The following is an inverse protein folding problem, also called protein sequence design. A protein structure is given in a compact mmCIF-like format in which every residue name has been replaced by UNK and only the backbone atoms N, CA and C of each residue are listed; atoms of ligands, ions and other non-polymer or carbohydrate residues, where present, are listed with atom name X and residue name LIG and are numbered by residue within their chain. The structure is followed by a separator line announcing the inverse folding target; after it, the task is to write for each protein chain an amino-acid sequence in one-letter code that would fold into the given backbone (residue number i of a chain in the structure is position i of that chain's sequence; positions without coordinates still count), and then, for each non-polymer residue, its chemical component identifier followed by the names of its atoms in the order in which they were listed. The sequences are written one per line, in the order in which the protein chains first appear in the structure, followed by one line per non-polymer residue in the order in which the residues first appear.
data_IF_270715608283
#
_entry.id   IF_270715608283
#
_cell.length_a   1.000
_cell.length_b   1.000
_cell.length_c   1.000
_cell.angle_alpha   90.00
_cell.angle_beta   90.00
_cell.angle_gamma   90.00
#
_symmetry.space_group_name_H-M   'P 1'
#
loop_
_entity.id
_entity.type
_entity.pdbx_description
1 polymer ?
#
# COMPACT_ATOMS: atom_id res chain seq x y z
N UNK A 1 55.44 -48.10 -32.22
CA UNK A 1 54.44 -48.68 -33.31
C UNK A 1 53.16 -48.98 -32.82
N UNK A 2 52.34 -48.01 -32.43
CA UNK A 2 50.80 -48.42 -32.08
C UNK A 2 50.27 -47.75 -32.10
N UNK A 3 49.05 -47.35 -33.24
CA UNK A 3 48.29 -45.85 -33.79
C UNK A 3 47.46 -45.79 -32.99
N UNK A 4 46.78 -44.93 -32.22
CA UNK A 4 45.77 -44.64 -31.76
C UNK A 4 44.23 -44.05 -32.77
N UNK A 5 43.19 -45.23 -32.99
CA UNK A 5 42.77 -44.30 -34.17
C UNK A 5 41.38 -43.60 -33.02
N UNK A 6 41.46 -42.30 -32.96
CA UNK A 6 40.74 -41.12 -32.92
C UNK A 6 39.00 -41.06 -33.11
N UNK A 7 37.82 -41.46 -32.43
CA UNK A 7 36.63 -41.60 -32.80
C UNK A 7 36.47 -40.23 -32.27
N UNK A 8 35.98 -38.80 -33.23
CA UNK A 8 35.52 -37.87 -33.25
C UNK A 8 33.84 -37.82 -32.54
N UNK A 9 33.38 -37.68 -31.62
CA UNK A 9 31.91 -38.48 -31.13
C UNK A 9 31.35 -36.37 -32.10
N UNK A 10 30.28 -36.39 -32.58
CA UNK A 10 29.96 -34.98 -32.64
C UNK A 10 29.14 -34.22 -32.00
N UNK A 11 29.18 -32.73 -31.82
CA UNK A 11 29.13 -32.07 -30.69
C UNK A 11 27.53 -32.22 -31.23
N UNK A 12 26.30 -31.65 -29.66
CA UNK A 12 25.45 -31.84 -29.83
C UNK A 12 25.08 -30.51 -30.15
N UNK A 13 23.45 -29.86 -30.57
CA UNK A 13 23.02 -29.34 -31.08
C UNK A 13 23.13 -27.70 -30.03
N UNK A 14 23.46 -26.81 -29.99
CA UNK A 14 23.46 -25.87 -28.65
C UNK A 14 22.03 -24.94 -28.92
N UNK A 15 21.51 -25.40 -27.90
CA UNK A 15 19.60 -25.18 -27.36
C UNK A 15 19.68 -23.68 -27.33
N UNK A 16 19.63 -23.26 -28.59
CA UNK A 16 19.62 -22.06 -28.23
C UNK A 16 18.51 -21.00 -27.67
N UNK A 17 18.65 -21.13 -26.38
CA UNK A 17 17.60 -20.49 -25.82
C UNK A 17 17.24 -19.21 -25.90
N UNK A 18 15.93 -19.07 -26.42
CA UNK A 18 15.04 -18.04 -26.85
C UNK A 18 14.48 -17.03 -25.17
N UNK A 19 15.39 -15.69 -25.53
CA UNK A 19 14.39 -14.71 -24.52
C UNK A 19 13.36 -14.66 -24.41
N UNK A 20 12.30 -14.60 -23.62
CA UNK A 20 11.09 -14.40 -23.61
C UNK A 20 10.49 -13.38 -23.81
N UNK A 21 11.42 -12.25 -23.61
CA UNK A 21 10.81 -10.84 -23.51
C UNK A 21 11.07 -10.34 -24.77
N UNK A 22 11.15 -11.33 -25.71
CA UNK A 22 11.58 -10.58 -27.25
C UNK A 22 10.85 -11.27 -28.55
N UNK A 23 9.27 -10.80 -28.38
CA UNK A 23 8.44 -11.11 -29.47
C UNK A 23 7.30 -10.05 -29.53
N UNK A 24 7.16 -9.42 -31.07
CA UNK A 24 5.81 -8.12 -30.73
C UNK A 24 6.96 -6.90 -31.27
N UNK A 25 7.83 -6.07 -31.40
CA UNK A 25 8.29 -5.17 -32.12
C UNK A 25 7.67 -5.31 -33.58
N UNK A 26 6.70 -4.99 -33.90
CA UNK A 26 6.07 -5.14 -35.16
C UNK A 26 5.65 -3.42 -35.68
N UNK A 27 7.16 -3.22 -36.81
CA UNK A 27 6.80 -1.51 -37.19
C UNK A 27 5.15 -1.45 -38.01
N UNK A 28 4.48 -0.15 -38.24
CA UNK A 28 3.65 0.14 -38.88
C UNK A 28 2.14 -0.69 -38.54
N UNK A 29 1.55 -0.12 -38.10
CA UNK A 29 -0.24 0.21 -38.79
C UNK A 29 -0.46 1.88 -37.94
N UNK A 30 -1.24 2.55 -38.74
CA UNK A 30 -1.49 4.04 -38.66
C UNK A 30 -2.91 3.69 -37.34
N UNK A 31 -2.70 5.19 -36.59
CA UNK A 31 -3.95 5.66 -36.07
C UNK A 31 -5.25 5.41 -37.13
N UNK A 32 -6.17 4.99 -36.26
CA UNK A 32 -7.59 5.18 -36.87
C UNK A 32 -8.42 5.54 -35.84
N UNK A 33 -9.94 5.94 -35.74
CA UNK A 33 -10.03 7.26 -34.94
C UNK A 33 -11.87 5.98 -34.28
N UNK A 34 -11.83 6.70 -33.33
CA UNK A 34 -13.27 6.56 -32.06
C UNK A 34 -14.33 5.10 -32.53
N UNK A 35 -14.35 4.68 -31.77
CA UNK A 35 -15.77 3.64 -30.96
C UNK A 35 -16.09 4.44 -29.94
N UNK A 36 -16.87 4.64 -29.45
CA UNK A 36 -17.60 5.26 -27.29
C UNK A 36 -18.32 3.64 -27.37
N UNK A 37 -17.63 2.71 -27.20
CA UNK A 37 -18.60 1.39 -27.32
C UNK A 37 -18.73 1.19 -25.52
N UNK A 38 -20.55 1.36 -25.59
CA UNK A 38 -20.50 0.78 -24.69
C UNK A 38 -20.64 -0.59 -24.10
N UNK A 39 -20.27 -0.52 -22.78
CA UNK A 39 -19.41 -1.98 -22.26
C UNK A 39 -20.83 -2.62 -21.42
N UNK A 40 -20.67 -3.44 -22.39
CA UNK A 40 -21.71 -5.59 -21.20
C UNK A 40 -21.45 -5.81 -20.57
N UNK A 41 -21.78 -6.15 -19.51
CA UNK A 41 -21.46 -6.65 -18.52
C UNK A 41 -21.22 -8.47 -18.78
N UNK A 42 -20.51 -9.26 -18.37
CA UNK A 42 -20.30 -10.43 -18.77
C UNK A 42 -20.42 -11.71 -17.62
N UNK A 43 -21.36 -12.09 -17.30
CA UNK A 43 -21.90 -13.40 -15.88
C UNK A 43 -21.34 -14.04 -15.73
N UNK A 44 -19.81 -14.66 -15.81
CA UNK A 44 -19.00 -15.24 -15.12
C UNK A 44 -17.76 -14.96 -14.76
N UNK A 45 -17.34 -13.20 -15.09
CA UNK A 45 -16.46 -12.53 -14.31
C UNK A 45 -17.30 -10.75 -14.35
N UNK A 46 -17.95 -10.73 -13.78
CA UNK A 46 -18.78 -9.19 -13.80
C UNK A 46 -17.16 -7.89 -13.38
N UNK A 47 -16.74 -8.28 -13.38
CA UNK A 47 -15.12 -6.95 -13.29
C UNK A 47 -14.31 -7.45 -14.57
N UNK A 48 -14.43 -6.20 -15.38
CA UNK A 48 -13.74 -6.12 -16.89
C UNK A 48 -12.39 -6.34 -16.95
N UNK A 49 -11.62 -6.63 -17.93
CA UNK A 49 -10.24 -6.78 -17.97
C UNK A 49 -9.56 -5.44 -17.89
N UNK A 50 -8.12 -5.87 -18.42
CA UNK A 50 -6.59 -5.12 -17.98
C UNK A 50 -6.89 -3.94 -18.06
N UNK A 51 -6.32 -3.01 -16.47
CA UNK A 51 -7.09 -1.79 -16.45
C UNK A 51 -5.80 -1.65 -15.53
N UNK A 52 -4.61 -0.25 -16.31
CA UNK A 52 -3.91 0.47 -15.65
C UNK A 52 -3.55 1.91 -16.44
N UNK A 53 -4.68 2.63 -16.10
CA UNK A 53 -4.41 4.29 -16.59
C UNK A 53 -3.96 4.99 -15.32
N UNK A 54 -3.81 3.94 -14.18
CA UNK A 54 -3.87 4.48 -12.94
C UNK A 54 -5.50 4.23 -12.18
N UNK A 55 -6.47 4.08 -13.15
CA UNK A 55 -7.43 3.83 -13.31
C UNK A 55 -8.52 4.29 -11.92
N UNK A 56 -9.42 5.28 -12.40
CA UNK A 56 -10.85 4.74 -11.94
C UNK A 56 -11.19 5.00 -9.82
N UNK A 57 -10.23 5.85 -9.63
CA UNK A 57 -10.62 5.91 -7.75
C UNK A 57 -11.62 6.02 -7.31
N UNK A 58 -12.36 5.27 -6.76
CA UNK A 58 -13.90 5.60 -5.90
C UNK A 58 -14.10 7.06 -5.27
N UNK A 59 -15.33 7.77 -5.84
CA UNK A 59 -15.76 9.21 -5.59
C UNK A 59 -15.27 9.41 -3.88
N UNK A 60 -14.20 9.70 -3.77
CA UNK A 60 -13.43 10.20 -2.44
C UNK A 60 -11.90 10.34 -2.39
N UNK A 61 -11.34 9.17 -3.12
CA UNK A 61 -10.18 8.62 -2.83
C UNK A 61 -9.72 9.40 -4.58
N UNK A 62 -8.20 9.67 -4.28
CA UNK A 62 -7.39 10.27 -5.23
C UNK A 62 -7.54 12.23 -5.56
N UNK A 63 -8.39 12.15 -4.06
CA UNK A 63 -8.52 13.47 -3.57
C UNK A 63 -6.90 13.58 -2.29
N UNK A 64 -6.75 14.94 -2.46
CA UNK A 64 -5.44 15.25 -1.27
C UNK A 64 -5.32 16.45 -0.40
N UNK A 65 -5.60 16.18 0.35
CA UNK A 65 -5.32 17.77 1.43
C UNK A 65 -5.06 18.98 1.15
N UNK A 66 -5.17 20.19 1.66
CA UNK A 66 -4.08 21.01 1.34
C UNK A 66 -2.67 20.76 1.99
N UNK A 67 -2.23 19.97 2.31
CA UNK A 67 -1.11 19.73 2.57
C UNK A 67 -0.83 18.55 1.80
N UNK A 68 -1.28 18.06 1.08
CA UNK A 68 -0.91 16.35 0.14
C UNK A 68 -1.43 15.16 0.75
N UNK A 69 -2.04 15.32 1.61
CA UNK A 69 -2.21 14.09 2.51
C UNK A 69 -3.46 13.66 1.63
N UNK A 70 -3.55 12.10 1.53
CA UNK A 70 -4.94 11.81 1.09
C UNK A 70 -6.09 11.95 1.84
N UNK A 71 -6.94 12.46 1.36
CA UNK A 71 -8.68 12.55 1.80
C UNK A 71 -9.35 11.68 1.68
N UNK A 72 -9.75 10.75 2.54
CA UNK A 72 -10.40 9.70 2.75
C UNK A 72 -11.85 10.32 3.32
N UNK A 73 -12.48 10.14 2.18
CA UNK A 73 -13.94 9.66 1.65
C UNK A 73 -14.40 8.85 1.89
N UNK A 74 -15.36 7.73 2.73
CA UNK A 74 -15.65 6.27 2.68
C UNK A 74 -16.74 6.24 1.60
N UNK A 75 -16.89 5.36 0.88
CA UNK A 75 -17.67 4.61 -0.18
C UNK A 75 -19.17 4.45 0.89
N UNK A 76 -20.04 4.78 -0.25
CA UNK A 76 -21.29 4.42 0.91
C UNK A 76 -21.58 3.17 0.64
N UNK A 77 -21.10 2.24 -0.51
CA UNK A 77 -21.27 0.83 -0.69
C UNK A 77 -19.94 0.29 -0.48
N UNK A 78 -19.77 -1.21 -0.46
CA UNK A 78 -18.75 -1.99 -0.44
C UNK A 78 -18.54 -1.80 -1.86
N UNK A 79 -17.05 -1.76 -2.20
CA UNK A 79 -16.64 -2.21 -3.47
C UNK A 79 -16.72 -3.64 -4.03
N UNK A 80 -16.97 -4.05 -5.24
CA UNK A 80 -16.97 -5.33 -5.79
C UNK A 80 -16.14 -5.80 -5.65
N UNK A 81 -15.65 -6.92 -5.35
CA UNK A 81 -14.30 -7.92 -5.47
C UNK A 81 -14.89 -9.15 -5.97
N UNK A 82 -13.82 -10.32 -6.32
CA UNK A 82 -13.72 -11.67 -6.87
C UNK A 82 -14.12 -12.79 -5.54
N UNK A 83 -13.95 -11.86 -4.20
CA UNK A 83 -14.02 -13.00 -3.17
C UNK A 83 -15.59 -12.72 -2.35
N UNK A 84 -16.68 -11.79 -2.73
CA UNK A 84 -17.88 -11.11 -2.09
C UNK A 84 -17.58 -10.47 -0.36
N UNK A 85 -15.97 -10.02 -0.36
CA UNK A 85 -16.02 -9.48 0.98
C UNK A 85 -16.96 -7.80 1.10
N UNK A 86 -17.32 -7.94 1.94
CA UNK A 86 -17.71 -6.88 2.64
C UNK A 86 -17.76 -6.05 3.79
N UNK A 87 -16.10 -6.10 4.16
CA UNK A 87 -15.61 -5.40 5.52
C UNK A 87 -15.47 -3.81 5.21
N UNK A 88 -15.31 -3.20 6.56
CA UNK A 88 -14.46 -1.90 6.23
C UNK A 88 -14.07 -1.10 5.31
N UNK A 89 -12.84 -2.20 5.07
CA UNK A 89 -12.01 -2.13 4.17
C UNK A 89 -12.11 -1.96 2.54
N UNK A 90 -13.50 -2.85 2.42
CA UNK A 90 -14.30 -2.44 1.40
C UNK A 90 -14.99 -1.50 0.90
N UNK A 91 -15.46 -0.64 2.14
CA UNK A 91 -15.91 0.68 1.64
C UNK A 91 -14.46 1.96 1.78
N UNK A 92 -13.10 1.45 1.88
CA UNK A 92 -12.58 2.45 1.63
C UNK A 92 -12.16 2.75 -0.02
N UNK A 93 -11.64 4.14 -0.70
CA UNK A 93 -11.96 4.50 -1.67
C UNK A 93 -10.41 3.94 -2.63
N UNK A 94 -8.99 3.45 -1.59
CA UNK A 94 -8.16 2.66 -2.12
C UNK A 94 -8.57 1.38 -1.89
N UNK A 95 -9.25 0.60 -2.01
CA UNK A 95 -9.32 -1.14 -1.76
C UNK A 95 -9.50 -1.55 -3.24
N UNK A 96 -8.53 -2.40 -3.01
CA UNK A 96 -8.37 -3.27 -4.26
C UNK A 96 -9.24 -4.31 -4.81
N UNK A 97 -9.08 -4.62 -6.10
CA UNK A 97 -10.02 -5.59 -6.43
C UNK A 97 -9.35 -6.26 -7.76
N UNK A 98 -10.02 -7.06 -8.73
CA UNK A 98 -9.61 -7.53 -9.88
C UNK A 98 -9.00 -6.34 -11.12
N UNK A 99 -9.60 -5.22 -11.43
CA UNK A 99 -9.93 -4.38 -12.36
C UNK A 99 -8.89 -3.35 -11.31
N UNK A 100 -8.54 -3.38 -10.44
CA UNK A 100 -7.59 -2.27 -9.34
C UNK A 100 -6.73 -3.12 -8.60
N UNK A 101 -5.50 -3.71 -8.86
CA UNK A 101 -4.38 -4.35 -8.07
C UNK A 101 -3.70 -3.57 -7.40
N UNK A 102 -3.30 -3.84 -6.20
CA UNK A 102 -2.01 -3.10 -5.17
C UNK A 102 -0.88 -2.68 -6.66
N UNK A 103 -0.26 -1.74 -6.44
CA UNK A 103 0.95 -0.96 -7.23
C UNK A 103 1.17 0.08 -6.85
N UNK A 104 2.63 0.66 -6.50
CA UNK A 104 3.22 1.78 -5.70
C UNK A 104 2.57 2.95 -6.01
N UNK A 105 2.38 3.65 -5.14
CA UNK A 105 1.99 5.31 -5.55
C UNK A 105 0.34 5.14 -5.66
N UNK A 106 -0.59 4.30 -5.47
CA UNK A 106 -1.82 4.12 -5.93
C UNK A 106 -2.66 5.19 -4.82
N UNK A 107 -2.18 5.26 -3.66
CA UNK A 107 -3.19 6.02 -2.49
C UNK A 107 -2.27 7.18 -2.84
N UNK A 108 -2.61 8.16 -3.30
CA UNK A 108 -2.08 9.39 -4.00
C UNK A 108 -1.97 10.25 -2.82
N UNK A 109 -0.86 10.84 -2.43
CA UNK A 109 0.06 11.22 -1.27
C UNK A 109 0.11 10.74 -0.20
N UNK A 110 0.37 9.34 -0.02
CA UNK A 110 0.89 8.69 1.22
C UNK A 110 1.64 8.99 1.76
N UNK A 111 2.81 9.47 1.06
CA UNK A 111 4.13 10.03 1.25
C UNK A 111 3.90 11.23 2.63
N UNK A 112 2.61 11.69 2.36
CA UNK A 112 2.61 13.23 3.03
C UNK A 112 1.65 12.90 4.25
N UNK A 113 1.32 11.62 4.53
CA UNK A 113 1.18 11.36 5.63
C UNK A 113 1.88 11.30 7.07
N UNK A 114 3.79 10.94 6.37
CA UNK A 114 5.05 10.87 7.51
C UNK A 114 5.84 11.97 7.21
N UNK A 115 6.32 12.54 8.22
CA UNK A 115 6.70 13.84 8.34
C UNK A 115 8.40 13.52 8.71
N UNK A 116 9.62 14.13 8.36
CA UNK A 116 10.90 14.23 8.53
C UNK A 116 11.05 15.00 9.71
N UNK A 117 11.84 13.75 10.59
CA UNK A 117 12.12 14.02 12.30
C UNK A 117 13.42 13.60 12.64
N UNK A 118 14.07 14.34 13.99
CA UNK A 118 15.40 13.77 13.76
C UNK A 118 15.66 13.57 15.27
N UNK A 119 16.30 12.55 15.39
CA UNK A 119 16.60 12.74 16.99
C UNK A 119 18.11 13.37 17.66
N UNK A 120 17.45 14.24 18.10
CA UNK A 120 18.44 15.22 18.95
C UNK A 120 19.15 14.63 20.30
N UNK A 121 20.48 15.23 20.56
CA UNK A 121 21.47 15.04 21.99
C UNK A 121 22.40 13.67 21.52
N UNK A 122 22.51 13.42 20.52
CA UNK A 122 23.74 12.85 19.56
C UNK A 122 24.85 13.58 19.64
N UNK A 123 26.11 13.06 20.39
CA UNK A 123 27.63 13.86 19.73
C UNK A 123 27.82 13.96 18.32
N UNK A 124 27.23 13.51 17.47
CA UNK A 124 27.72 13.23 15.97
C UNK A 124 26.47 14.65 15.33
N UNK A 125 25.94 15.22 16.43
CA UNK A 125 24.49 16.09 15.61
C UNK A 125 23.27 15.18 15.49
N UNK A 126 22.37 16.27 14.87
CA UNK A 126 20.87 15.43 14.90
C UNK A 126 20.84 13.99 14.18
N UNK A 127 20.52 13.09 14.59
CA UNK A 127 20.39 12.10 13.72
C UNK A 127 19.19 11.77 12.60
N UNK A 128 18.74 11.23 11.71
CA UNK A 128 17.43 11.02 11.32
C UNK A 128 16.75 10.23 11.58
N UNK A 129 15.25 9.99 11.83
CA UNK A 129 14.37 9.14 12.73
C UNK A 129 13.59 8.23 11.67
N UNK A 130 13.01 7.21 11.80
CA UNK A 130 12.55 6.32 10.96
C UNK A 130 10.95 7.47 10.97
N UNK A 131 11.03 7.74 9.44
CA UNK A 131 9.65 8.23 8.73
C UNK A 131 8.67 8.04 8.92
N UNK A 132 8.66 6.54 8.83
CA UNK A 132 7.23 5.82 9.40
C UNK A 132 6.93 5.81 10.53
N UNK A 133 7.38 5.92 11.57
CA UNK A 133 7.03 6.51 13.30
C UNK A 133 6.08 7.79 13.40
N UNK A 134 6.54 8.91 12.39
CA UNK A 134 6.03 10.06 12.53
C UNK A 134 4.99 10.54 11.89
N UNK A 135 4.13 10.26 11.88
CA UNK A 135 2.95 10.47 11.19
C UNK A 135 2.58 11.81 11.78
N UNK A 136 2.12 12.54 10.33
CA UNK A 136 1.27 14.27 10.57
C UNK A 136 0.22 14.41 11.32
N UNK A 137 -0.25 15.49 11.86
CA UNK A 137 -1.97 15.28 12.23
C UNK A 137 -3.00 14.95 11.33
N UNK A 138 -2.90 14.52 9.84
CA UNK A 138 -3.94 13.99 9.35
C UNK A 138 -3.82 12.45 8.73
N UNK A 139 -2.66 11.99 9.31
CA UNK A 139 -2.13 10.59 9.09
C UNK A 139 -2.51 10.25 10.59
N UNK A 140 -2.47 10.56 11.53
CA UNK A 140 -2.78 10.36 13.21
C UNK A 140 -4.52 10.69 12.90
N UNK A 141 -4.85 11.23 12.34
CA UNK A 141 -6.60 11.19 12.24
C UNK A 141 -7.20 10.08 11.61
N UNK A 142 -6.43 9.62 10.28
CA UNK A 142 -6.99 8.57 9.89
C UNK A 142 -6.73 7.06 10.19
N UNK A 143 -5.24 7.03 10.94
CA UNK A 143 -5.24 6.34 11.90
C UNK A 143 -5.85 5.99 12.91
N UNK A 144 -6.44 7.34 13.85
CA UNK A 144 -8.20 6.89 14.42
C UNK A 144 -9.10 6.57 13.97
N UNK A 145 -9.54 6.70 12.93
CA UNK A 145 -10.69 6.45 12.35
C UNK A 145 -10.78 5.10 12.01
N UNK A 146 -9.53 4.35 11.25
CA UNK A 146 -9.65 2.64 10.91
C UNK A 146 -9.73 2.36 12.32
N UNK A 147 -8.87 2.52 13.42
CA UNK A 147 -8.98 2.20 14.99
C UNK A 147 -10.36 2.38 15.50
N UNK A 148 -10.95 3.44 15.31
CA UNK A 148 -12.33 3.82 16.09
C UNK A 148 -13.72 2.92 15.50
N UNK A 149 -13.09 2.30 13.69
CA UNK A 149 -14.07 1.23 13.56
C UNK A 149 -14.03 -0.02 14.10
N UNK A 150 -13.15 -0.55 14.71
CA UNK A 150 -13.42 -1.91 15.71
C UNK A 150 -13.21 -1.35 17.58
N UNK A 151 -13.13 -0.36 17.38
CA UNK A 151 -12.74 0.07 19.22
C UNK A 151 -12.96 1.63 18.95
N UNK A 152 -14.55 1.97 19.24
CA UNK A 152 -14.71 3.78 19.20
C UNK A 152 -14.64 4.40 20.18
N UNK A 153 -14.25 3.50 21.20
CA UNK A 153 -13.39 4.46 22.17
C UNK A 153 -11.70 4.59 22.56
N UNK A 154 -11.57 4.84 21.28
CA UNK A 154 -9.86 5.06 20.96
C UNK A 154 -10.01 6.67 20.69
N UNK A 155 -8.65 7.06 21.13
CA UNK A 155 -8.28 8.70 21.40
C UNK A 155 -6.78 8.51 20.83
N UNK A 156 -6.86 9.83 19.71
CA UNK A 156 -5.20 10.30 19.05
C UNK A 156 -4.38 11.28 20.35
N UNK A 157 -3.50 10.65 20.63
CA UNK A 157 -2.49 11.15 21.63
C UNK A 157 -1.19 11.74 20.82
N UNK A 158 -0.14 12.50 21.37
CA UNK A 158 0.73 12.93 20.88
C UNK A 158 1.90 12.26 21.83
N UNK A 159 3.06 11.72 21.36
CA UNK A 159 4.02 11.61 22.31
C UNK A 159 5.21 11.97 21.31
N UNK A 160 6.63 12.76 22.03
CA UNK A 160 7.46 13.20 21.98
C UNK A 160 8.47 11.86 22.71
N UNK A 161 9.45 10.51 21.64
CA UNK A 161 9.94 10.18 22.09
C UNK A 161 11.44 10.84 22.82
N UNK A 162 11.27 9.69 23.83
CA UNK A 162 13.16 10.55 24.49
C UNK A 162 13.55 9.73 25.38
N UNK A 163 14.72 9.29 25.32
CA UNK A 163 15.73 8.39 26.16
C UNK A 163 17.02 8.59 26.14
N UNK A 164 17.27 9.08 27.78
CA UNK A 164 18.35 9.96 27.98
C UNK A 164 18.29 10.83 28.01
N UNK A 165 19.86 11.40 27.35
CA UNK A 165 20.18 12.42 26.54
C UNK A 165 19.64 12.94 25.49
N UNK A 166 18.79 11.55 24.65
CA UNK A 166 18.31 11.58 22.88
C UNK A 166 16.48 11.85 22.81
N UNK A 167 16.22 12.64 22.28
CA UNK A 167 14.88 13.32 22.30
C UNK A 167 14.75 13.18 20.75
N UNK A 168 13.58 13.27 20.19
CA UNK A 168 12.78 13.25 19.24
C UNK A 168 12.76 15.14 19.05
N UNK A 169 12.69 15.75 18.25
CA UNK A 169 12.70 17.06 17.25
C UNK A 169 11.09 17.29 17.40
N UNK A 170 10.27 16.14 16.79
CA UNK A 170 8.80 16.20 16.97
C UNK A 170 8.14 15.10 17.47
N UNK A 171 6.95 14.90 17.57
CA UNK A 171 5.85 14.41 18.68
C UNK A 171 5.49 13.27 17.66
N UNK A 172 5.83 12.01 18.06
CA UNK A 172 5.17 10.85 17.40
C UNK A 172 3.59 10.69 17.88
N UNK A 173 2.49 10.81 16.74
CA UNK A 173 0.90 10.67 16.91
C UNK A 173 0.80 8.64 17.12
N UNK A 174 0.38 8.96 18.07
CA UNK A 174 -0.51 7.37 18.78
C UNK A 174 -1.89 6.98 18.88
N UNK A 175 -2.40 6.46 18.33
CA UNK A 175 -3.57 5.89 19.16
C UNK A 175 -3.58 5.20 20.07
N UNK A 176 -4.26 6.15 21.32
CA UNK A 176 -4.40 5.30 22.56
C UNK A 176 -5.89 4.42 22.32
N UNK A 177 -5.75 3.05 22.95
CA UNK A 177 -6.90 2.24 23.23
C UNK A 177 -7.53 2.41 24.48
N UNK A 178 -8.76 1.87 25.04
CA UNK A 178 -9.81 1.90 26.13
C UNK A 178 -8.57 1.62 27.30
N UNK A 179 -7.78 0.78 27.18
CA UNK A 179 -7.15 -0.65 28.23
C UNK A 179 -5.97 0.32 28.29
N UNK A 180 -5.69 1.60 28.01
CA UNK A 180 -4.07 2.34 27.61
C UNK A 180 -3.30 1.75 26.85
N UNK A 181 -3.26 0.85 25.72
CA UNK A 181 -2.62 0.43 24.72
C UNK A 181 -2.07 1.89 23.60
N UNK A 182 -0.89 1.63 23.13
CA UNK A 182 -0.08 3.07 22.45
C UNK A 182 -0.29 2.27 21.04
N UNK A 183 -0.64 2.56 19.91
CA UNK A 183 -0.60 1.85 18.79
C UNK A 183 0.02 3.27 17.61
N UNK A 184 1.15 2.77 17.55
CA UNK A 184 1.71 4.23 16.66
C UNK A 184 1.12 4.55 15.06
N UNK A 185 0.79 5.92 15.05
CA UNK A 185 -0.30 5.96 13.98
C UNK A 185 0.53 5.81 12.27
N UNK A 186 1.52 5.95 12.22
CA UNK A 186 2.02 5.79 11.12
C UNK A 186 2.32 3.97 10.71
N UNK A 187 2.77 3.43 11.80
CA UNK A 187 2.58 2.02 11.57
C UNK A 187 1.18 1.47 11.31
N UNK A 188 -0.26 2.10 11.97
CA UNK A 188 -1.23 1.44 11.53
C UNK A 188 -1.51 1.93 10.08
N UNK A 189 -1.20 3.02 9.35
CA UNK A 189 -1.70 3.61 7.84
C UNK A 189 -0.31 2.52 6.43
N UNK A 190 0.96 2.61 7.71
CA UNK A 190 1.73 1.54 6.64
C UNK A 190 1.09 -0.13 6.53
N UNK A 191 0.88 -0.18 7.31
CA UNK A 191 0.22 -1.64 7.24
C UNK A 191 -1.31 -1.60 6.73
N UNK A 192 -2.01 -0.56 6.72
CA UNK A 192 -3.66 -0.81 6.20
C UNK A 192 -3.71 -0.65 4.30
N UNK A 193 -3.26 0.63 4.86
CA UNK A 193 -2.81 0.81 3.29
C UNK A 193 -1.53 0.16 2.48
N UNK A 194 -0.94 -0.86 2.80
CA UNK A 194 -0.20 -1.69 1.90
C UNK A 194 1.41 -1.03 1.76
N UNK A 195 1.99 0.00 2.51
CA UNK A 195 3.02 0.82 2.27
C UNK A 195 2.47 2.18 1.11
N UNK A 196 1.38 2.09 0.68
CA UNK A 196 0.81 3.26 -0.49
C UNK A 196 -0.18 2.09 -1.59
N UNK A 197 0.87 1.27 -1.61
CA UNK A 197 0.05 0.83 -2.95
C UNK A 197 -1.54 0.23 -2.92
N UNK A 198 -2.04 0.19 -1.48
CA UNK A 198 -3.62 0.20 -1.59
C UNK A 198 -4.28 -0.92 0.12
N UNK A 199 -5.34 -0.90 -0.12
CA UNK A 199 -6.15 -1.82 0.95
C UNK A 199 -6.22 -2.98 0.38
N UNK A 200 -6.23 -4.31 1.47
CA UNK A 200 -6.62 -5.36 1.10
C UNK A 200 -7.59 -5.66 1.51
N UNK A 201 -8.74 -7.13 1.56
CA UNK A 201 -9.02 -7.92 2.16
C UNK A 201 -8.77 -8.26 3.25
N UNK A 202 -7.21 -8.34 3.69
CA UNK A 202 -6.92 -8.80 4.86
C UNK A 202 -6.87 -7.23 5.97
N UNK A 203 -6.99 -6.13 5.52
CA UNK A 203 -6.64 -5.25 6.54
C UNK A 203 -7.23 -4.96 7.35
N UNK A 204 -8.45 -5.27 7.25
CA UNK A 204 -9.47 -5.11 8.78
C UNK A 204 -8.89 -5.77 9.49
N UNK A 205 -8.54 -7.46 9.41
CA UNK A 205 -8.25 -8.30 10.29
C UNK A 205 -6.62 -8.16 10.79
N UNK A 206 -5.67 -7.81 9.52
CA UNK A 206 -4.59 -7.56 10.05
C UNK A 206 -4.38 -6.17 10.95
N UNK A 207 -5.21 -5.58 10.84
CA UNK A 207 -5.43 -4.17 11.87
C UNK A 207 -5.84 -4.68 13.68
N UNK A 208 -6.99 -5.81 13.26
CA UNK A 208 -7.76 -6.15 14.27
C UNK A 208 -6.34 -7.41 14.77
N UNK A 209 -5.24 -7.72 14.42
CA UNK A 209 -4.52 -8.70 15.18
C UNK A 209 -3.64 -7.51 15.65
N UNK A 210 -3.01 -6.16 15.15
CA UNK A 210 -2.58 -5.51 15.87
C UNK A 210 -2.89 -5.01 16.88
N UNK A 211 -4.41 -4.65 16.81
CA UNK A 211 -5.02 -3.97 17.96
C UNK A 211 -4.91 -5.06 19.27
N UNK A 212 -5.55 -6.64 18.99
CA UNK A 212 -5.28 -7.15 20.29
C UNK A 212 -3.83 -8.26 20.32
N UNK A 213 -2.46 -7.55 19.51
CA UNK A 213 -0.99 -8.15 19.75
C UNK A 213 -0.64 -6.71 20.87
N UNK A 214 -1.15 -5.76 20.45
CA UNK A 214 -1.20 -4.29 21.68
C UNK A 214 -1.85 -4.93 23.19
N UNK A 215 -3.08 -4.95 23.17
CA UNK A 215 -3.60 -5.61 24.62
C UNK A 215 -3.15 -6.57 25.38
N UNK A 216 -2.61 -7.58 24.22
CA UNK A 216 -1.56 -8.41 25.06
C UNK A 216 -0.17 -8.59 25.52
N UNK A 217 0.38 -7.02 25.29
CA UNK A 217 1.62 -6.33 25.85
C UNK A 217 1.52 -5.38 26.65
N UNK A 218 0.57 -5.14 27.37
CA UNK A 218 0.17 -4.09 28.67
C UNK A 218 -0.32 -5.28 30.00
#
# INVERSE_FOLDING_TARGET
MTDAITTVLPAAPAETRLNPFNMLATPGKSWAETHPNEVTETAWCPTDGPRDSRDSIPTGGGKITAKGCPDIQINAAAARNQYGYTGAAAHNPYFTNPGNPLRDGYVLGFGNWFEDAQIMGSKNGPMAANKILYASEEGGKEALRLVQQQIPGAELVQQTWGGGPFMANKPMYLVKLPDGGLMNAGGILSTYYTGGMGVMTSADADLTKMIGNNVSAS
#
